data_IF_706536387662
#
_entry.id   IF_706536387662
#
_cell.length_a   1.000
_cell.length_b   1.000
_cell.length_c   1.000
_cell.angle_alpha   90.00
_cell.angle_beta   90.00
_cell.angle_gamma   90.00
#
_symmetry.space_group_name_H-M   'P 1'
#
loop_
_entity.id
_entity.type
_entity.pdbx_description
1 polymer ?
#
# COMPACT_ATOMS: atom_id res chain seq x y z
N UNK A 1 -16.73 -4.82 23.88
CA UNK A 1 -16.29 -3.63 24.53
C UNK A 1 -15.84 -2.75 24.28
N UNK A 2 -16.99 -1.53 23.52
CA UNK A 2 -17.58 -0.82 24.69
C UNK A 2 -17.03 0.57 25.21
N UNK A 3 -18.37 1.40 25.33
CA UNK A 3 -18.31 2.86 25.45
C UNK A 3 -19.34 3.99 24.65
N UNK A 4 -20.27 4.26 25.16
CA UNK A 4 -21.09 4.86 24.45
C UNK A 4 -20.65 6.39 24.80
N UNK A 5 -21.29 7.19 23.57
CA UNK A 5 -21.35 8.84 23.49
C UNK A 5 -22.56 8.66 23.41
N UNK A 6 -22.89 10.11 24.61
CA UNK A 6 -24.06 10.59 25.17
C UNK A 6 -24.87 11.00 23.74
N UNK A 7 -26.14 11.14 24.06
CA UNK A 7 -27.82 11.35 23.00
C UNK A 7 -26.89 12.35 22.16
N UNK A 8 -26.98 12.00 20.99
CA UNK A 8 -26.56 12.74 20.10
C UNK A 8 -27.92 13.52 19.04
N UNK A 9 -28.11 14.51 20.26
CA UNK A 9 -29.66 15.21 19.83
C UNK A 9 -29.71 15.85 17.98
N UNK A 10 -30.49 15.71 17.52
CA UNK A 10 -31.20 16.31 16.13
C UNK A 10 -29.64 16.30 15.11
N UNK A 11 -29.30 15.53 14.63
CA UNK A 11 -28.34 15.67 13.50
C UNK A 11 -28.88 15.35 11.98
N UNK A 12 -28.82 16.30 11.33
CA UNK A 12 -29.57 16.18 9.67
C UNK A 12 -29.42 14.95 9.38
N UNK A 13 -30.42 14.02 8.28
CA UNK A 13 -29.91 12.84 7.51
C UNK A 13 -29.04 13.79 6.24
N UNK A 14 -27.88 13.86 6.48
CA UNK A 14 -27.41 13.99 5.23
C UNK A 14 -25.65 13.06 4.57
N UNK A 15 -26.14 12.39 3.70
CA UNK A 15 -24.90 11.84 3.28
C UNK A 15 -23.70 12.36 2.73
N UNK A 16 -22.58 12.28 2.87
CA UNK A 16 -21.08 12.29 2.94
C UNK A 16 -20.04 10.92 2.33
N UNK A 17 -19.13 11.49 1.33
CA UNK A 17 -18.37 10.00 1.16
C UNK A 17 -17.56 10.05 2.36
N UNK A 18 -17.07 10.58 3.02
CA UNK A 18 -15.99 10.21 4.35
C UNK A 18 -16.99 10.17 5.18
N UNK A 19 -18.29 9.92 5.41
CA UNK A 19 -19.22 9.33 6.36
C UNK A 19 -19.76 10.86 7.66
N UNK A 20 -20.49 10.95 8.36
CA UNK A 20 -21.26 11.76 9.40
C UNK A 20 -20.45 12.32 10.15
N UNK A 21 -21.51 12.63 11.45
CA UNK A 21 -21.19 12.93 13.16
C UNK A 21 -20.77 11.63 13.55
N UNK A 22 -20.14 11.38 14.07
CA UNK A 22 -20.17 9.83 15.11
C UNK A 22 -20.07 8.57 14.38
N UNK A 23 -19.25 8.47 13.15
CA UNK A 23 -19.92 6.87 12.22
C UNK A 23 -18.85 6.06 12.98
N UNK A 24 -19.39 5.15 13.64
CA UNK A 24 -19.56 3.87 13.96
C UNK A 24 -20.18 2.85 13.11
N UNK A 25 -19.25 2.25 11.88
CA UNK A 25 -20.06 1.70 10.84
C UNK A 25 -20.13 0.17 11.69
N UNK A 26 -21.20 -0.74 11.35
CA UNK A 26 -20.71 -2.04 12.57
C UNK A 26 -19.89 -3.11 11.78
N UNK A 27 -19.49 -2.97 10.26
CA UNK A 27 -18.30 -3.46 9.68
C UNK A 27 -17.67 -2.91 9.40
N UNK A 28 -17.11 -1.70 9.84
CA UNK A 28 -15.74 -0.80 9.75
C UNK A 28 -14.88 -1.84 8.98
N UNK A 29 -14.09 -2.78 10.34
CA UNK A 29 -12.97 -3.69 9.67
C UNK A 29 -13.05 -4.66 8.65
N UNK A 30 -14.42 -4.93 8.11
CA UNK A 30 -14.17 -5.85 6.93
C UNK A 30 -14.27 -4.84 5.58
N UNK A 31 -14.88 -3.69 5.79
CA UNK A 31 -14.77 -2.63 4.46
C UNK A 31 -12.91 -2.37 4.34
N UNK A 32 -12.21 -2.09 5.74
CA UNK A 32 -11.12 -1.69 5.58
C UNK A 32 -10.17 -2.95 5.11
N UNK A 33 -10.67 -4.16 5.43
CA UNK A 33 -10.00 -4.91 5.40
C UNK A 33 -10.13 -5.40 3.51
N UNK A 34 -11.09 -5.26 2.90
CA UNK A 34 -11.31 -5.14 1.40
C UNK A 34 -10.90 -4.16 0.53
N UNK A 35 -10.61 -2.47 1.55
CA UNK A 35 -9.78 -1.65 0.91
C UNK A 35 -8.37 -2.18 0.61
N UNK A 36 -8.17 -2.70 2.16
CA UNK A 36 -6.53 -2.63 1.43
C UNK A 36 -6.26 -4.06 0.81
N UNK A 37 -6.94 -5.03 0.71
CA UNK A 37 -7.08 -5.68 -0.05
C UNK A 37 -6.74 -5.30 -2.26
N UNK A 38 -7.88 -4.30 -2.14
CA UNK A 38 -7.85 -3.78 -3.36
C UNK A 38 -6.42 -2.84 -3.69
N UNK A 39 -5.94 -2.33 -2.57
CA UNK A 39 -4.78 -1.70 -2.66
C UNK A 39 -3.53 -2.13 -3.36
N UNK A 40 -3.16 -4.12 -1.99
CA UNK A 40 -2.37 -4.50 -2.71
C UNK A 40 -2.28 -4.81 -4.02
N UNK A 41 -3.82 -5.44 -4.60
CA UNK A 41 -3.83 -6.13 -5.69
C UNK A 41 -2.91 -5.18 -6.70
N UNK A 42 -3.95 -3.91 -6.78
CA UNK A 42 -3.05 -3.00 -7.89
C UNK A 42 -1.53 -2.64 -7.18
N UNK A 43 -1.26 -2.06 -6.43
CA UNK A 43 0.04 -1.53 -6.12
C UNK A 43 0.92 -2.68 -6.21
N UNK A 44 1.13 -3.98 -6.00
CA UNK A 44 1.80 -5.36 -5.54
C UNK A 44 2.24 -5.72 -7.34
N UNK A 45 1.43 -5.74 -8.17
CA UNK A 45 2.16 -5.87 -9.87
C UNK A 45 2.45 -4.55 -10.28
N UNK A 46 2.04 -3.47 -10.19
CA UNK A 46 2.84 -2.04 -10.42
C UNK A 46 4.11 -2.23 -10.03
N UNK A 47 4.14 -2.83 -8.87
CA UNK A 47 5.86 -2.30 -8.10
C UNK A 47 6.32 -3.71 -8.90
N UNK A 48 5.95 -4.83 -9.13
CA UNK A 48 6.98 -5.66 -9.76
C UNK A 48 7.07 -5.15 -11.49
N UNK A 49 6.29 -4.75 -11.74
CA UNK A 49 6.61 -4.57 -13.54
C UNK A 49 7.43 -3.15 -13.01
N UNK A 50 7.26 -2.54 -12.39
CA UNK A 50 8.33 -0.90 -12.30
C UNK A 50 9.49 -1.30 -12.01
N UNK A 51 10.01 -2.43 -11.05
CA UNK A 51 10.89 -3.31 -10.45
C UNK A 51 11.76 -3.79 -11.48
N UNK A 52 10.74 -4.68 -13.00
CA UNK A 52 11.79 -5.22 -14.47
C UNK A 52 11.72 -4.16 -14.95
N UNK A 53 10.95 -3.28 -15.52
CA UNK A 53 11.28 -1.89 -16.07
C UNK A 53 12.10 -1.13 -15.82
N UNK A 54 12.39 -1.04 -14.74
CA UNK A 54 13.69 -0.34 -14.14
C UNK A 54 15.25 -0.50 -14.83
N UNK A 55 15.91 0.60 -15.55
CA UNK A 55 16.97 0.52 -16.00
C UNK A 55 17.71 1.69 -15.46
N UNK A 56 19.18 1.76 -15.15
CA UNK A 56 20.25 2.88 -14.69
C UNK A 56 21.29 2.98 -15.12
N UNK A 57 21.73 3.87 -16.24
CA UNK A 57 22.83 4.05 -16.95
C UNK A 57 23.74 4.00 -15.98
N UNK A 58 24.52 4.45 -14.67
CA UNK A 58 25.34 4.43 -14.06
C UNK A 58 25.04 3.84 -12.79
N UNK A 59 25.76 3.06 -12.42
CA UNK A 59 26.12 2.47 -10.90
C UNK A 59 26.02 3.44 -9.78
N UNK A 60 25.42 3.24 -8.47
CA UNK A 60 24.96 4.00 -7.71
C UNK A 60 26.37 4.05 -6.86
N UNK A 61 26.94 5.37 -6.29
CA UNK A 61 27.59 5.66 -5.76
C UNK A 61 27.99 5.53 -4.38
N UNK A 62 26.44 4.89 -3.76
CA UNK A 62 26.32 4.33 -2.30
C UNK A 62 25.26 3.35 -2.23
N UNK A 63 25.06 2.87 -1.27
CA UNK A 63 24.27 1.78 -0.69
C UNK A 63 22.61 2.97 -0.99
N UNK A 64 21.60 2.15 -1.63
CA UNK A 64 20.21 2.14 -1.72
C UNK A 64 19.54 1.91 -1.79
N UNK A 65 18.32 1.45 -0.84
CA UNK A 65 17.45 0.13 -0.56
C UNK A 65 17.23 -0.33 -2.34
N UNK A 66 16.45 0.29 -3.02
CA UNK A 66 15.65 0.53 -4.19
C UNK A 66 16.86 -0.54 -4.92
N UNK A 67 18.28 -0.65 -4.32
CA UNK A 67 19.06 -1.71 -5.74
C UNK A 67 18.40 -3.55 -5.12
N UNK A 68 18.14 -3.76 -4.08
CA UNK A 68 17.47 -5.04 -3.57
C UNK A 68 16.45 -5.32 -4.83
N UNK A 69 15.87 -4.91 -5.11
CA UNK A 69 15.23 -4.79 -6.44
C UNK A 69 14.96 -4.79 -7.98
N UNK A 70 16.41 -3.93 -8.50
CA UNK A 70 16.54 -3.51 -9.63
C UNK A 70 17.24 -4.37 -10.29
N UNK A 71 16.95 -4.84 -11.34
CA UNK A 71 17.85 -6.16 -11.97
C UNK A 71 18.88 -5.55 -13.05
N UNK A 72 18.93 -4.38 -13.10
CA UNK A 72 20.11 -3.43 -14.09
C UNK A 72 21.28 -3.93 -13.19
N UNK A 73 21.85 -4.24 -11.94
CA UNK A 73 23.50 -4.74 -11.81
C UNK A 73 22.92 -5.93 -10.97
N UNK A 74 23.35 -7.33 -11.74
CA UNK A 74 23.63 -8.57 -11.22
C UNK A 74 24.52 -8.26 -9.76
N UNK A 75 23.79 -8.82 -9.40
CA UNK A 75 25.05 -9.42 -7.85
C UNK A 75 26.19 -10.69 -7.86
N UNK A 76 27.34 -10.32 -7.98
CA UNK A 76 28.69 -11.35 -8.46
C UNK A 76 27.99 -12.80 -8.57
N UNK A 77 26.97 -13.16 -7.37
CA UNK A 77 26.54 -14.27 -7.13
C UNK A 77 25.86 -15.06 -8.37
N UNK A 78 24.59 -14.10 -9.11
CA UNK A 78 24.19 -13.92 -10.35
C UNK A 78 25.04 -14.42 -11.36
N UNK A 79 26.62 -13.56 -11.74
CA UNK A 79 27.25 -13.71 -12.33
C UNK A 79 28.20 -15.19 -12.12
N UNK A 80 28.56 -15.32 -11.38
CA UNK A 80 29.21 -16.67 -10.91
C UNK A 80 27.91 -18.06 -11.55
N UNK A 81 27.22 -17.88 -11.45
CA UNK A 81 25.66 -18.76 -11.69
C UNK A 81 25.54 -19.01 -13.02
N UNK A 82 25.56 -17.99 -13.74
CA UNK A 82 25.33 -18.15 -15.40
C UNK A 82 27.24 -18.20 -16.36
N UNK A 83 27.93 -18.23 -15.31
CA UNK A 83 29.43 -19.01 -16.14
C UNK A 83 29.33 -20.71 -16.10
#
# INVERSE_FOLDING_TARGET
MGGGGGAAGGYPNVWALTGGWYCDPKYWRRNTAFALAGIFAVCVPIALTSARLEQRPIAPSRAIPSQMWCANFPSEEKQVAEE
#
